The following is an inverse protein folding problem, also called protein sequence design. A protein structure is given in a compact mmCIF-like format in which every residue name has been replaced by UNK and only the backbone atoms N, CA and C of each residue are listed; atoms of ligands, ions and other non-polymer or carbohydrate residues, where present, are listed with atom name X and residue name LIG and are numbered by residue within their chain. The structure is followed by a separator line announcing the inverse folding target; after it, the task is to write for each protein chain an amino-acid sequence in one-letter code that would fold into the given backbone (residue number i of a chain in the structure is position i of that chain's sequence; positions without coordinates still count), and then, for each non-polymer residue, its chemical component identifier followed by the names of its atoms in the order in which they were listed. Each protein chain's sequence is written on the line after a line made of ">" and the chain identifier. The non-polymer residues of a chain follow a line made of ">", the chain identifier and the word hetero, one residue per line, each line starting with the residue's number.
data_IF_531029877757
#
_entry.id   IF_531029877757
#
_cell.length_a   1.000
_cell.length_b   1.000
_cell.length_c   1.000
_cell.angle_alpha   90.00
_cell.angle_beta   90.00
_cell.angle_gamma   90.00
#
_symmetry.space_group_name_H-M   'P 1'
#
loop_
_entity.id
_entity.type
_entity.pdbx_description
1 polymer ?
#
# COMPACT_ATOMS: atom_id res chain seq x y z
N UNK A 1 -10.33 -13.74 -3.24
CA UNK A 1 -11.82 -12.67 -3.64
C UNK A 1 -11.81 -12.55 -5.10
N UNK A 2 -12.91 -12.13 -5.65
CA UNK A 2 -13.07 -11.57 -6.95
C UNK A 2 -12.50 -9.85 -7.30
N UNK A 3 -11.97 -9.69 -8.40
CA UNK A 3 -11.70 -8.43 -8.56
C UNK A 3 -12.88 -7.17 -7.86
N UNK A 4 -14.22 -7.44 -8.74
CA UNK A 4 -14.94 -6.73 -8.24
C UNK A 4 -15.29 -6.78 -6.87
N UNK A 5 -15.69 -7.41 -6.36
CA UNK A 5 -15.81 -7.24 -4.73
C UNK A 5 -14.30 -7.14 -3.80
N UNK A 6 -13.45 -6.47 -4.39
CA UNK A 6 -12.30 -6.16 -3.61
C UNK A 6 -12.38 -4.60 -3.88
N UNK A 7 -12.09 -4.13 -2.16
CA UNK A 7 -12.28 -2.43 -2.31
C UNK A 7 -11.51 -1.78 -2.84
N UNK A 8 -10.06 -2.54 -2.67
CA UNK A 8 -8.32 -1.93 -2.50
C UNK A 8 -8.57 -1.78 -4.49
N UNK A 9 -9.28 -2.86 -5.58
CA UNK A 9 -9.92 -2.96 -6.92
C UNK A 9 -10.50 -1.57 -7.34
N UNK A 10 -11.45 -1.29 -6.53
CA UNK A 10 -12.49 -0.24 -6.69
C UNK A 10 -12.00 1.10 -6.18
N UNK A 11 -10.49 0.98 -5.66
CA UNK A 11 -9.78 2.42 -5.12
C UNK A 11 -8.92 2.55 -6.55
N UNK A 12 -8.50 1.43 -6.82
CA UNK A 12 -7.58 1.80 -8.53
C UNK A 12 -8.49 2.56 -9.22
N UNK A 13 -9.84 1.46 -9.68
CA UNK A 13 -10.54 2.04 -10.53
C UNK A 13 -11.55 3.55 -10.61
N UNK A 14 -11.18 3.89 -9.15
CA UNK A 14 -12.19 5.61 -9.44
C UNK A 14 -13.73 5.28 -8.70
N UNK A 15 -14.10 4.01 -8.68
CA UNK A 15 -15.27 3.87 -7.83
C UNK A 15 -15.32 4.27 -6.58
N UNK A 16 -14.30 4.17 -5.56
CA UNK A 16 -14.55 4.44 -4.20
C UNK A 16 -13.34 5.60 -4.28
N UNK A 17 -13.67 6.67 -3.62
CA UNK A 17 -12.42 7.61 -3.49
C UNK A 17 -11.57 6.96 -2.25
N UNK A 18 -9.88 7.64 -2.61
CA UNK A 18 -9.20 7.72 -1.61
C UNK A 18 -8.06 9.38 -1.93
N UNK A 19 -7.78 9.10 -0.53
CA UNK A 19 -6.56 10.18 -0.73
C UNK A 19 -5.21 9.81 -0.71
N UNK A 20 -5.20 9.71 -2.43
CA UNK A 20 -4.08 9.35 -2.79
C UNK A 20 -2.93 10.57 -2.48
N UNK A 21 -1.69 10.14 -2.39
CA UNK A 21 -0.21 10.19 -2.02
C UNK A 21 0.67 10.33 -3.27
N UNK A 22 1.01 9.62 -3.95
CA UNK A 22 1.24 9.07 -4.83
C UNK A 22 0.89 8.11 -5.70
N UNK A 23 1.50 7.85 -6.95
CA UNK A 23 1.31 6.62 -7.92
C UNK A 23 2.48 6.48 -8.95
N UNK A 24 2.49 5.42 -9.63
CA UNK A 24 3.43 4.28 -10.32
C UNK A 24 2.83 3.81 -11.84
N UNK A 25 3.52 3.51 -12.31
CA UNK A 25 3.00 2.24 -13.55
C UNK A 25 2.22 0.98 -12.72
N UNK A 26 2.38 0.36 -11.74
CA UNK A 26 2.27 -1.08 -11.30
C UNK A 26 1.22 -0.81 -9.81
N UNK A 27 1.27 0.46 -9.42
CA UNK A 27 1.48 1.01 -7.39
C UNK A 27 0.60 1.97 -7.82
N UNK A 28 -0.64 2.56 -6.73
CA UNK A 28 -0.80 3.49 -5.81
C UNK A 28 -0.79 3.64 -4.95
N UNK A 29 -0.66 4.57 -4.13
CA UNK A 29 -0.25 4.70 -2.73
C UNK A 29 -1.34 5.90 -1.81
N UNK A 30 -1.87 5.56 -1.02
CA UNK A 30 -3.52 6.40 -0.65
C UNK A 30 -2.98 5.87 0.84
N UNK A 31 -3.51 7.40 1.57
CA UNK A 31 -3.77 7.50 3.11
C UNK A 31 -4.90 6.11 3.64
N UNK A 32 -3.78 5.58 4.68
CA UNK A 32 -5.20 4.84 5.59
C UNK A 32 -6.30 5.66 5.83
N UNK A 33 -7.51 4.89 5.88
CA UNK A 33 -9.05 6.11 6.53
C UNK A 33 -8.78 5.54 8.11
N UNK A 34 -8.31 4.87 8.72
CA UNK A 34 -8.01 4.48 10.41
C UNK A 34 -6.49 4.42 10.55
N UNK A 35 -5.91 5.55 10.31
CA UNK A 35 -4.30 5.97 10.98
C UNK A 35 -4.52 5.64 11.84
N UNK A 36 -2.88 4.36 12.12
CA UNK A 36 -2.31 4.10 13.35
C UNK A 36 -0.97 5.02 14.19
N UNK A 37 -0.99 5.51 13.02
CA UNK A 37 0.65 6.57 13.58
C UNK A 37 0.07 7.84 12.54
N UNK A 38 0.86 8.90 13.44
CA UNK A 38 1.00 10.10 12.48
C UNK A 38 1.32 10.00 10.60
N UNK A 39 1.97 9.29 10.35
CA UNK A 39 1.93 8.69 8.87
C UNK A 39 1.49 7.09 9.22
N UNK A 40 0.57 6.72 8.00
CA UNK A 40 0.12 5.35 7.49
C UNK A 40 -0.82 5.36 6.21
N UNK A 41 0.16 5.14 5.45
CA UNK A 41 -0.21 4.92 4.10
C UNK A 41 -0.02 3.50 3.50
N UNK A 42 -1.12 3.51 3.11
CA UNK A 42 -1.28 2.15 2.06
C UNK A 42 -0.82 2.15 1.01
N UNK A 43 0.60 1.11 0.02
CA UNK A 43 0.97 0.77 -0.71
C UNK A 43 0.57 -0.49 -1.59
N UNK A 44 -0.19 0.03 -2.73
CA UNK A 44 -1.23 -0.89 -3.79
C UNK A 44 -0.58 -1.51 -4.85
N UNK A 45 -0.55 -2.48 -5.58
CA UNK A 45 0.04 -3.20 -6.62
C UNK A 45 -1.89 -3.01 -6.99
N UNK A 46 -1.18 -2.59 -8.60
CA UNK A 46 -3.06 -2.05 -9.50
C UNK A 46 -3.13 -3.83 -9.82
N UNK A 47 -2.58 -4.82 -10.24
CA UNK A 47 -2.53 -6.08 -10.19
C UNK A 47 -3.40 -6.38 -9.30
N UNK A 48 -4.45 -7.17 -9.15
CA UNK A 48 -5.28 -8.17 -7.96
C UNK A 48 -4.07 -9.20 -7.87
N UNK A 49 -3.33 -9.04 -6.58
CA UNK A 49 -2.92 -10.79 -5.83
C UNK A 49 -3.06 -10.79 -4.69
N UNK A 50 -3.52 -12.02 -4.37
CA UNK A 50 -4.18 -12.39 -2.69
C UNK A 50 -3.44 -11.21 -1.62
N UNK A 51 -1.69 -11.87 -1.79
CA UNK A 51 -1.09 -11.34 -1.05
C UNK A 51 0.32 -11.33 -1.54
N UNK A 52 1.26 -10.52 -0.50
CA UNK A 52 2.56 -10.33 -0.99
C UNK A 52 3.35 -11.62 -1.79
N UNK A 53 3.52 -12.64 -0.80
CA UNK A 53 3.82 -13.63 -1.39
C UNK A 53 3.43 -13.93 -3.03
N UNK A 54 2.46 -13.99 -3.56
CA UNK A 54 1.80 -14.06 -4.53
C UNK A 54 2.29 -13.71 -5.35
N UNK A 55 2.37 -12.02 -5.22
CA UNK A 55 2.91 -11.08 -5.79
C UNK A 55 4.30 -11.28 -6.11
N UNK A 56 5.06 -11.18 -5.03
CA UNK A 56 6.49 -11.49 -5.39
C UNK A 56 6.83 -12.54 -6.35
N UNK A 57 6.44 -13.49 -6.24
CA UNK A 57 6.52 -14.98 -6.57
C UNK A 57 5.69 -14.81 -8.64
N UNK A 58 4.45 -14.10 -8.55
CA UNK A 58 3.81 -13.94 -10.12
C UNK A 58 4.53 -12.93 -11.18
N UNK A 59 4.36 -12.04 -10.31
CA UNK A 59 4.88 -10.37 -10.85
C UNK A 59 5.72 -9.44 -9.80
N UNK A 60 7.24 -9.98 -10.27
CA UNK A 60 8.46 -9.53 -10.20
C UNK A 60 8.74 -8.19 -10.26
N UNK A 61 8.35 -7.59 -11.03
CA UNK A 61 8.38 -6.25 -11.91
C UNK A 61 7.18 -5.57 -10.74
N UNK A 62 6.64 -5.76 -11.22
CA UNK A 62 5.27 -4.81 -10.32
C UNK A 62 5.55 -5.00 -8.84
N UNK A 63 6.19 -6.52 -8.18
CA UNK A 63 6.51 -5.86 -6.53
C UNK A 63 7.88 -5.21 -6.59
N UNK A 64 8.75 -5.39 -7.64
CA UNK A 64 9.63 -4.41 -7.42
C UNK A 64 9.05 -2.57 -7.41
N UNK A 65 8.34 -2.28 -7.92
CA UNK A 65 7.59 -1.09 -8.36
C UNK A 65 6.88 -0.56 -7.28
N UNK A 66 6.19 -1.78 -6.80
CA UNK A 66 5.40 -1.18 -5.23
C UNK A 66 6.71 -0.77 -4.31
N UNK A 67 7.82 -1.50 -4.11
CA UNK A 67 8.89 -1.35 -3.24
C UNK A 67 9.66 0.14 -3.35
N UNK A 68 9.60 0.07 -4.96
CA UNK A 68 10.17 2.12 -5.23
C UNK A 68 9.11 3.00 -4.56
N UNK A 69 8.14 2.89 -5.22
CA UNK A 69 7.20 3.85 -4.75
C UNK A 69 6.99 4.07 -2.94
N UNK A 70 7.37 2.66 -2.50
CA UNK A 70 6.96 2.44 -0.94
C UNK A 70 8.34 3.48 -0.33
N UNK A 71 9.30 3.05 -1.16
CA UNK A 71 10.34 4.29 -0.84
C UNK A 71 10.42 5.55 -1.17
N UNK A 72 9.86 5.76 -1.85
CA UNK A 72 9.61 7.13 -2.42
C UNK A 72 8.66 8.14 -1.71
N UNK A 73 7.74 7.27 -1.22
CA UNK A 73 6.56 7.80 -0.22
C UNK A 73 7.26 8.01 1.22
N UNK A 74 7.96 7.20 1.49
CA UNK A 74 8.64 7.20 3.04
C UNK A 74 9.71 8.44 3.23
N UNK A 75 10.03 8.50 1.87
CA UNK A 75 11.27 9.64 1.77
C UNK A 75 10.63 10.68 1.86
N UNK A 76 9.30 10.94 1.55
CA UNK A 76 8.65 12.11 1.14
C UNK A 76 7.93 12.54 2.60
N UNK A 77 7.58 11.78 3.26
CA UNK A 77 6.64 12.30 4.78
C UNK A 77 7.19 11.62 5.76
N UNK A 78 8.31 11.27 5.61
CA UNK A 78 8.86 10.75 6.88
C UNK A 78 9.98 11.56 7.28
N UNK A 79 10.86 11.70 8.48
CA UNK A 79 12.16 11.85 8.78
C UNK A 79 13.30 11.10 8.09
N UNK A 80 12.68 9.71 7.73
CA UNK A 80 13.82 8.46 7.36
C UNK A 80 13.40 7.43 8.00
N UNK A 81 12.86 7.35 9.58
CA UNK A 81 12.52 6.08 9.88
C UNK A 81 10.73 5.70 10.36
N UNK A 82 10.87 4.45 9.57
CA UNK A 82 9.79 4.02 8.78
C UNK A 82 9.74 2.64 8.93
N UNK A 83 8.55 1.81 9.39
CA UNK A 83 8.13 0.73 8.88
C UNK A 83 7.21 0.09 7.29
N UNK A 84 7.74 -1.00 6.89
CA UNK A 84 6.89 -1.35 5.68
C UNK A 84 6.40 -2.90 6.53
N UNK A 85 5.35 -3.00 6.66
CA UNK A 85 4.47 -4.70 6.87
C UNK A 85 3.66 -4.68 5.89
N UNK A 86 3.29 -6.04 5.65
CA UNK A 86 2.42 -7.10 4.67
C UNK A 86 2.22 -8.12 5.51
N UNK A 87 0.72 -8.10 5.62
CA UNK A 87 0.16 -9.32 6.19
C UNK A 87 -0.05 -10.22 5.23
N UNK A 88 0.04 -11.49 5.49
CA UNK A 88 -0.41 -12.40 4.51
C UNK A 88 -1.23 -13.85 5.42
N UNK A 89 -2.45 -13.68 4.91
CA UNK A 89 -3.26 -14.75 5.92
C UNK A 89 -3.76 -14.33 6.80
N UNK A 90 -4.96 -14.42 7.73
CA UNK A 90 -6.15 -13.87 8.58
C UNK A 90 -5.56 -13.86 9.69
N UNK A 91 -4.89 -14.71 10.36
CA UNK A 91 -4.19 -14.97 11.73
C UNK A 91 -2.65 -13.99 11.34
N UNK A 92 -2.53 -13.34 10.56
CA UNK A 92 -1.73 -12.26 10.38
C UNK A 92 -2.00 -10.73 10.23
N UNK A 93 -3.29 -10.65 10.47
CA UNK A 93 -4.23 -9.75 10.22
C UNK A 93 -4.96 -8.99 8.66
N UNK A 94 -4.19 -9.98 8.34
CA UNK A 94 -4.82 -9.64 6.77
C UNK A 94 -6.36 -9.55 6.57
N UNK A 95 -6.64 -8.33 6.31
CA UNK A 95 -8.18 -7.82 6.44
C UNK A 95 -8.66 -7.81 5.03
N UNK A 96 -7.67 -7.03 4.11
CA UNK A 96 -8.50 -7.29 2.64
C UNK A 96 -7.46 -8.20 1.90
N UNK A 97 -7.80 -8.97 1.52
CA UNK A 97 -7.24 -10.23 0.18
C UNK A 97 -6.77 -9.48 -1.23
N UNK A 98 -6.07 -8.46 -1.07
CA UNK A 98 -5.28 -8.31 -2.36
C UNK A 98 -4.07 -6.90 -1.50
N UNK A 99 -3.19 -7.87 -1.96
CA UNK A 99 -1.71 -7.07 -1.48
C UNK A 99 -1.87 -5.34 -1.18
N UNK A 100 -1.26 -5.40 0.21
CA UNK A 100 -1.30 -3.80 0.43
C UNK A 100 -0.02 -3.65 1.60
N UNK A 101 0.82 -2.85 1.51
CA UNK A 101 2.06 -2.66 2.47
C UNK A 101 1.49 -1.57 3.00
N UNK A 102 1.67 -2.09 4.24
CA UNK A 102 1.26 -0.86 5.34
C UNK A 102 2.91 0.25 5.46
N UNK A 103 3.25 1.47 5.34
CA UNK A 103 4.00 2.24 5.50
C UNK A 103 3.07 3.37 6.90
N UNK A 104 4.18 2.90 8.16
CA UNK A 104 3.84 3.41 9.48
C UNK A 104 5.06 4.47 9.37
N UNK A 105 4.95 5.41 10.24
CA UNK A 105 5.94 6.18 10.70
C UNK A 105 5.38 7.32 12.20
N UNK A 106 6.17 7.10 13.22
CA UNK A 106 5.80 8.40 14.21
C UNK A 106 6.80 9.50 14.15
N UNK A 107 7.60 9.87 12.98
CA UNK A 107 8.19 10.84 12.69
C UNK A 107 7.84 11.68 11.34
N UNK A 108 6.85 11.81 11.43
CA UNK A 108 6.82 12.58 10.21
C UNK A 108 7.12 14.53 9.68
N UNK A 109 7.36 14.01 8.81
CA UNK A 109 7.76 15.77 8.33
C UNK A 109 6.71 16.67 8.18
N UNK A 110 7.36 17.60 9.12
CA UNK A 110 6.79 18.93 9.03
C UNK A 110 5.86 19.09 7.68
N UNK A 111 5.02 19.53 7.41
CA UNK A 111 4.86 20.56 5.74
C UNK A 111 5.32 21.63 6.31
N UNK A 112 6.74 21.87 5.10
CA UNK A 112 6.97 23.56 5.29
C UNK A 112 5.48 24.37 4.50
#
# INVERSE_FOLDING_TARGET
>A
MTTENCIFCKIISGEIPAKLVAESEHAIAFNDISPQQPVHVLIVPRVHKENVTELALANPVEMQDVMRLGAQVAQMLTEGSHRFTFNTGVEAGQSVFHVHGHITSRTPKVAV
#
